data_IF_378300702711
#
_entry.id   IF_378300702711
#
_cell.length_a   1.000
_cell.length_b   1.000
_cell.length_c   1.000
_cell.angle_alpha   90.00
_cell.angle_beta   90.00
_cell.angle_gamma   90.00
#
_symmetry.space_group_name_H-M   'P 1'
#
loop_
_entity.id
_entity.type
_entity.pdbx_description
1 polymer ?
#
# COMPACT_ATOMS: atom_id res chain seq x y z
N UNK A 1 -44.29 -17.06 -9.99
CA UNK A 1 -43.63 -16.59 -10.90
C UNK A 1 -42.38 -15.70 -9.71
N UNK A 2 -41.45 -15.91 -8.86
CA UNK A 2 -40.65 -15.64 -8.33
C UNK A 2 -39.42 -14.97 -9.11
N UNK A 3 -39.60 -13.56 -9.13
CA UNK A 3 -38.66 -12.81 -9.95
C UNK A 3 -37.53 -12.61 -9.01
N UNK A 4 -36.13 -13.44 -9.11
CA UNK A 4 -34.90 -13.19 -8.17
C UNK A 4 -34.20 -11.90 -9.08
N UNK A 5 -34.15 -10.82 -8.33
CA UNK A 5 -33.85 -9.50 -8.66
C UNK A 5 -32.04 -9.50 -8.25
N UNK A 6 -31.14 -10.28 -8.98
CA UNK A 6 -29.84 -10.09 -9.08
C UNK A 6 -29.67 -8.55 -8.86
N UNK A 7 -28.79 -8.23 -7.91
CA UNK A 7 -28.64 -7.10 -7.63
C UNK A 7 -27.14 -6.83 -7.86
N UNK A 8 -26.64 -6.67 -8.98
CA UNK A 8 -25.58 -6.22 -9.33
C UNK A 8 -24.80 -4.82 -8.67
N UNK A 9 -24.47 -5.09 -7.43
CA UNK A 9 -23.36 -3.89 -6.87
C UNK A 9 -22.16 -4.06 -7.70
N UNK A 10 -22.48 -2.66 -8.42
CA UNK A 10 -21.55 -1.99 -9.25
C UNK A 10 -20.62 -1.43 -7.85
N UNK A 11 -19.74 -2.34 -7.53
CA UNK A 11 -18.39 -1.41 -6.90
C UNK A 11 -17.67 -0.25 -8.06
N UNK A 12 -18.14 1.06 -7.38
CA UNK A 12 -17.64 2.15 -8.28
C UNK A 12 -16.06 1.89 -8.24
N UNK A 13 -15.84 1.32 -9.74
CA UNK A 13 -13.89 1.07 -9.98
C UNK A 13 -13.47 2.19 -9.68
N UNK A 14 -12.18 1.97 -8.49
CA UNK A 14 -11.15 3.20 -8.17
C UNK A 14 -10.77 3.35 -10.14
N UNK A 15 -11.00 4.95 -10.53
CA UNK A 15 -10.27 5.35 -11.30
C UNK A 15 -9.36 6.89 -11.00
N UNK A 16 -8.00 6.10 -11.29
CA UNK A 16 -6.91 7.90 -11.78
C UNK A 16 -5.87 7.48 -12.73
N UNK A 17 -5.64 8.55 -13.32
CA UNK A 17 -4.53 8.46 -14.47
C UNK A 17 -3.58 8.92 -14.10
N UNK A 18 -3.10 9.78 -13.32
CA UNK A 18 -1.40 10.61 -13.45
C UNK A 18 -1.20 10.56 -11.67
N UNK A 19 0.25 10.03 -11.08
CA UNK A 19 0.10 10.07 -10.24
C UNK A 19 1.50 10.40 -9.75
N UNK A 20 1.73 10.85 -8.24
CA UNK A 20 3.52 10.96 -7.99
C UNK A 20 3.97 10.18 -6.65
N UNK A 21 5.10 9.61 -7.10
CA UNK A 21 5.69 8.80 -5.12
C UNK A 21 6.01 10.29 -4.25
N UNK A 22 5.75 10.46 -3.11
CA UNK A 22 6.60 11.23 -1.92
C UNK A 22 6.87 10.17 -1.25
N UNK A 23 8.15 9.97 -1.64
CA UNK A 23 9.17 9.43 -1.29
C UNK A 23 10.22 10.00 0.15
N UNK A 24 11.12 9.30 0.84
CA UNK A 24 11.61 9.89 2.08
C UNK A 24 10.64 10.50 2.87
N UNK A 25 9.83 10.03 2.89
CA UNK A 25 9.32 11.07 3.94
C UNK A 25 8.84 10.00 5.38
N UNK A 26 7.88 9.16 5.02
CA UNK A 26 7.79 8.10 5.88
C UNK A 26 8.51 6.96 5.65
N UNK A 27 9.28 6.82 5.01
CA UNK A 27 10.30 6.01 4.92
C UNK A 27 11.33 5.79 5.75
N UNK A 28 11.63 6.24 6.98
CA UNK A 28 12.29 6.67 8.11
C UNK A 28 12.13 5.17 8.68
N UNK A 29 13.45 5.39 10.03
CA UNK A 29 13.57 3.83 11.05
C UNK A 29 13.15 3.70 12.40
N UNK A 30 12.04 5.17 12.52
CA UNK A 30 11.22 4.77 13.86
C UNK A 30 9.92 6.40 13.10
N UNK A 31 9.12 6.01 13.78
CA UNK A 31 7.88 7.37 14.27
C UNK A 31 8.92 8.86 14.32
N UNK A 32 9.28 8.59 15.36
CA UNK A 32 10.45 10.15 15.90
C UNK A 32 11.20 10.33 14.71
N UNK A 33 11.32 9.92 13.79
CA UNK A 33 12.20 10.57 12.37
C UNK A 33 11.45 11.29 11.58
N UNK A 34 9.60 10.82 11.39
CA UNK A 34 9.33 11.19 10.52
C UNK A 34 9.35 13.04 10.17
N UNK A 35 9.56 14.03 9.61
CA UNK A 35 10.09 14.47 9.18
C UNK A 35 8.86 15.86 8.74
N UNK A 36 7.82 15.84 10.06
CA UNK A 36 6.06 16.22 9.56
C UNK A 36 6.02 17.41 8.78
N UNK A 37 6.76 18.12 8.87
CA UNK A 37 6.93 19.29 8.19
C UNK A 37 7.45 19.49 6.44
N UNK A 38 8.60 18.46 5.91
CA UNK A 38 8.80 17.91 4.85
C UNK A 38 8.04 18.11 3.60
N UNK A 39 6.34 17.76 3.86
CA UNK A 39 5.62 18.04 2.90
C UNK A 39 4.18 18.46 3.85
N UNK A 40 3.85 19.60 2.81
CA UNK A 40 2.66 20.64 3.49
C UNK A 40 1.37 20.36 2.79
N UNK A 41 0.50 20.76 3.17
CA UNK A 41 -1.08 20.86 2.21
C UNK A 41 -0.94 22.04 0.78
N UNK A 42 0.23 22.26 0.91
CA UNK A 42 0.44 23.42 -0.02
C UNK A 42 0.92 22.37 -1.52
N UNK A 43 1.84 21.33 -0.87
CA UNK A 43 2.53 20.40 -2.19
C UNK A 43 1.61 19.88 -2.50
N UNK A 44 0.64 19.26 -1.52
CA UNK A 44 -0.29 18.72 -2.10
C UNK A 44 -1.39 19.18 -3.21
N UNK A 45 -1.89 20.55 -3.13
CA UNK A 45 -2.57 21.51 -3.84
C UNK A 45 -1.62 21.77 -5.12
N UNK A 46 -0.72 21.49 -5.08
CA UNK A 46 0.68 21.76 -6.36
C UNK A 46 0.54 20.71 -6.90
N UNK A 47 0.39 19.54 -6.63
CA UNK A 47 0.50 18.47 -7.31
C UNK A 47 -0.47 18.02 -7.69
N UNK A 48 -1.64 18.35 -7.20
CA UNK A 48 -3.05 18.59 -8.05
C UNK A 48 -3.15 19.21 -9.26
N UNK A 49 -2.52 20.39 -9.03
CA UNK A 49 -2.59 21.22 -10.12
C UNK A 49 -1.62 21.45 -11.11
N UNK A 50 -0.65 20.21 -11.43
CA UNK A 50 0.21 19.82 -12.27
C UNK A 50 -0.76 18.30 -12.87
N UNK A 51 -2.13 18.67 -12.35
CA UNK A 51 -2.98 17.19 -13.19
C UNK A 51 -2.69 16.02 -12.34
N UNK A 52 -2.17 15.69 -11.34
CA UNK A 52 -1.81 14.31 -10.67
C UNK A 52 -3.44 14.55 -9.84
N UNK A 53 -3.95 13.12 -9.88
CA UNK A 53 -5.17 12.61 -9.15
C UNK A 53 -4.60 11.59 -8.22
N UNK A 54 -3.83 10.90 -8.08
CA UNK A 54 -3.15 10.14 -7.01
C UNK A 54 -1.68 10.58 -6.79
N UNK A 55 -1.71 10.01 -5.15
CA UNK A 55 -0.40 10.03 -4.51
C UNK A 55 -0.08 8.99 -3.87
N UNK A 56 1.03 8.14 -4.31
CA UNK A 56 1.53 6.94 -3.58
C UNK A 56 2.24 7.16 -2.67
N UNK A 57 2.21 7.02 -0.95
CA UNK A 57 3.32 7.91 -0.07
C UNK A 57 3.69 6.13 0.34
N UNK A 58 4.91 6.17 0.34
CA UNK A 58 6.13 4.97 0.77
C UNK A 58 6.13 5.05 1.86
N UNK A 59 5.76 3.78 3.06
CA UNK A 59 5.65 3.86 4.27
C UNK A 59 6.55 3.07 4.71
N UNK A 60 7.81 2.99 5.36
CA UNK A 60 8.32 1.75 6.40
C UNK A 60 7.53 1.14 7.23
N UNK A 61 6.72 0.39 6.90
CA UNK A 61 5.32 0.19 8.05
C UNK A 61 6.17 -0.81 9.07
N UNK A 62 7.23 -1.70 9.19
CA UNK A 62 7.89 -2.61 10.06
C UNK A 62 8.78 -1.73 11.14
N UNK A 63 9.28 -0.43 10.29
CA UNK A 63 10.24 0.30 11.73
C UNK A 63 9.22 1.53 12.11
N UNK A 64 7.92 1.32 12.16
CA UNK A 64 6.73 1.85 13.07
C UNK A 64 6.00 1.00 13.71
N UNK A 65 6.58 0.29 14.10
CA UNK A 65 6.17 -0.83 15.12
C UNK A 65 7.34 -1.35 15.96
N UNK A 66 6.63 -1.50 17.01
CA UNK A 66 7.47 -1.95 18.61
C UNK A 66 8.28 -3.09 18.36
N UNK A 67 8.20 -3.58 17.05
CA UNK A 67 8.73 -5.50 16.87
C UNK A 67 8.03 -6.42 17.42
N UNK A 68 8.58 -7.54 17.13
CA UNK A 68 8.01 -8.81 17.49
C UNK A 68 7.63 -8.64 19.53
N UNK A 69 6.44 -9.58 19.86
CA UNK A 69 5.37 -10.16 19.00
C UNK A 69 4.63 -9.79 18.24
N UNK A 70 4.28 -8.42 18.77
CA UNK A 70 2.95 -7.78 18.29
C UNK A 70 2.80 -6.75 17.21
N UNK A 71 4.28 -6.66 16.93
CA UNK A 71 4.01 -5.33 15.42
C UNK A 71 2.99 -4.24 16.13
N UNK A 72 2.95 -3.77 17.06
CA UNK A 72 1.84 -2.35 17.48
C UNK A 72 2.65 -1.29 16.53
N UNK A 73 1.62 -0.72 15.74
CA UNK A 73 2.03 0.50 15.41
C UNK A 73 2.34 1.80 16.45
N UNK A 74 3.34 2.62 16.03
CA UNK A 74 3.35 3.67 17.06
C UNK A 74 2.13 4.69 16.84
N UNK A 75 1.40 4.83 17.90
CA UNK A 75 0.36 6.20 17.60
C UNK A 75 0.89 7.15 17.34
N UNK A 76 2.09 8.00 17.14
CA UNK A 76 2.74 9.17 16.35
C UNK A 76 2.43 8.48 15.09
N UNK A 77 2.70 7.73 14.41
CA UNK A 77 2.77 7.65 13.00
C UNK A 77 1.18 8.20 12.25
N UNK A 78 0.70 7.54 13.17
CA UNK A 78 -0.95 7.67 12.58
C UNK A 78 -1.19 9.44 12.93
N UNK A 79 -0.29 9.90 13.68
CA UNK A 79 -0.90 11.38 13.53
C UNK A 79 -0.14 12.54 12.63
N UNK A 80 0.76 12.17 12.07
CA UNK A 80 1.39 12.54 10.79
C UNK A 80 0.29 11.94 9.57
N UNK A 81 0.19 10.59 9.53
CA UNK A 81 -0.42 10.02 8.26
C UNK A 81 -1.40 10.40 7.89
N UNK A 82 -2.58 10.70 8.96
CA UNK A 82 -3.72 11.73 9.12
C UNK A 82 -4.04 12.84 8.90
N UNK A 83 -2.88 13.61 8.99
CA UNK A 83 -2.81 15.02 8.60
C UNK A 83 -2.67 14.58 6.85
N UNK A 84 -1.51 13.44 6.16
CA UNK A 84 -1.71 13.58 4.63
C UNK A 84 -3.17 13.09 4.44
N UNK A 85 -3.37 12.11 4.68
CA UNK A 85 -5.15 11.50 4.63
C UNK A 85 -6.07 12.39 4.45
N UNK A 86 -5.86 13.65 5.00
CA UNK A 86 -7.20 14.72 5.64
C UNK A 86 -6.97 15.77 3.87
N UNK A 87 -5.68 16.06 3.69
CA UNK A 87 -5.47 16.46 2.62
C UNK A 87 -5.82 16.16 1.10
N UNK A 88 -5.33 15.08 1.36
CA UNK A 88 -5.72 13.84 0.04
C UNK A 88 -7.27 14.13 0.05
N UNK A 89 -8.37 13.42 0.96
CA UNK A 89 -9.44 13.65 1.28
C UNK A 89 -10.14 14.83 0.47
N UNK A 90 -9.80 16.24 1.34
CA UNK A 90 -10.19 17.44 1.35
C UNK A 90 -10.02 18.17 -0.08
N UNK A 91 -8.66 16.96 -0.93
CA UNK A 91 -8.51 17.75 -2.69
C UNK A 91 -9.43 16.86 -3.69
N UNK A 92 -9.95 15.88 -2.93
CA UNK A 92 -10.32 14.59 -3.66
C UNK A 92 -9.52 14.03 -4.60
N UNK A 93 -7.87 13.75 -4.21
CA UNK A 93 -7.22 12.65 -4.74
C UNK A 93 -7.52 11.27 -3.61
N UNK A 94 -6.80 10.34 -4.67
CA UNK A 94 -6.60 9.15 -4.27
C UNK A 94 -4.79 9.10 -3.51
N UNK A 95 -5.27 7.93 -1.99
CA UNK A 95 -3.83 7.79 -2.00
C UNK A 95 -3.54 6.40 -1.73
N UNK A 96 -2.64 5.98 -2.19
CA UNK A 96 -2.38 4.92 -1.79
C UNK A 96 -1.16 4.39 -0.83
N UNK A 97 -1.17 4.27 0.20
CA UNK A 97 -0.57 3.96 1.33
C UNK A 97 0.11 2.75 1.10
N UNK A 98 1.48 2.83 0.42
CA UNK A 98 2.41 1.94 0.05
C UNK A 98 3.71 1.16 1.60
N UNK A 99 3.29 -0.12 1.47
CA UNK A 99 3.83 -0.62 2.95
C UNK A 99 5.41 -0.66 1.72
N UNK A 100 6.23 0.08 2.07
CA UNK A 100 7.65 0.41 1.43
C UNK A 100 8.90 -0.54 2.59
N UNK A 101 8.04 -1.64 3.32
CA UNK A 101 8.94 -2.40 4.15
C UNK A 101 9.94 -3.00 3.40
N UNK A 102 11.33 -2.73 3.48
CA UNK A 102 12.42 -3.19 2.40
C UNK A 102 12.76 -4.82 3.23
N UNK A 103 14.43 -5.34 2.56
CA UNK A 103 14.48 -6.59 2.47
C UNK A 103 15.10 -7.32 4.17
N UNK A 104 15.23 -6.17 4.71
CA UNK A 104 16.05 -6.18 5.98
C UNK A 104 14.76 -7.08 7.58
N UNK A 105 13.97 -7.58 6.91
CA UNK A 105 13.20 -8.38 7.65
C UNK A 105 13.38 -9.85 8.14
N UNK A 106 14.49 -10.29 7.41
CA UNK A 106 15.39 -11.54 7.25
C UNK A 106 15.97 -11.01 8.51
N UNK A 107 16.39 -10.12 8.25
CA UNK A 107 18.10 -10.09 9.18
C UNK A 107 16.93 -9.79 10.73
N UNK A 108 16.17 -9.08 10.96
CA UNK A 108 15.61 -8.73 12.05
C UNK A 108 14.60 -10.10 12.40
N UNK A 109 15.28 -11.25 11.48
CA UNK A 109 14.38 -12.70 12.44
C UNK A 109 12.63 -12.69 12.40
N UNK A 110 12.36 -11.66 11.87
CA UNK A 110 10.84 -11.36 11.49
C UNK A 110 10.14 -11.75 9.99
N UNK A 111 9.21 -13.08 10.31
CA UNK A 111 8.36 -13.57 9.31
C UNK A 111 7.71 -12.84 8.22
N UNK A 112 7.80 -12.47 7.52
CA UNK A 112 6.94 -11.29 6.73
C UNK A 112 5.32 -11.54 6.84
N UNK A 113 4.95 -12.73 6.52
CA UNK A 113 3.76 -13.12 6.51
C UNK A 113 2.86 -12.86 7.95
N UNK A 114 3.64 -12.78 8.89
CA UNK A 114 2.93 -12.54 10.27
C UNK A 114 2.96 -10.58 10.47
N UNK A 115 4.28 -10.17 9.93
CA UNK A 115 4.31 -8.75 9.64
C UNK A 115 3.30 -8.49 9.10
N UNK A 116 2.96 -8.62 7.84
CA UNK A 116 2.29 -7.45 6.77
C UNK A 116 0.80 -8.03 7.89
N UNK A 117 0.61 -9.51 8.14
CA UNK A 117 -0.86 -9.19 8.94
C UNK A 117 -1.20 -8.24 9.68
N UNK A 118 0.08 -8.53 10.89
CA UNK A 118 -0.38 -7.51 11.93
C UNK A 118 -0.18 -6.21 11.60
N UNK A 119 0.47 -5.51 10.96
CA UNK A 119 0.29 -4.10 10.24
C UNK A 119 -0.53 -3.68 9.64
N UNK A 120 -1.13 -4.80 8.66
CA UNK A 120 -2.31 -4.60 8.01
C UNK A 120 -3.58 -4.70 8.47
N UNK A 121 -4.05 -5.25 9.67
CA UNK A 121 -5.10 -5.47 10.43
C UNK A 121 -5.07 -3.92 11.06
N UNK A 122 -4.40 -3.28 11.81
CA UNK A 122 -4.07 -2.17 12.27
C UNK A 122 -4.33 -0.94 11.46
N UNK A 123 -3.59 -0.69 10.07
CA UNK A 123 -3.75 0.60 9.41
C UNK A 123 -5.21 -0.25 8.61
N UNK A 124 -5.69 -1.00 8.50
CA UNK A 124 -7.12 -1.42 8.09
C UNK A 124 -8.34 -1.17 9.32
N UNK A 125 -8.47 -1.37 10.25
CA UNK A 125 -8.92 -0.84 11.22
C UNK A 125 -8.97 0.84 11.97
N UNK A 126 -7.58 1.16 11.34
CA UNK A 126 -7.56 2.71 11.62
C UNK A 126 -8.36 3.68 10.22
N UNK A 127 -8.21 3.15 9.30
CA UNK A 127 -8.69 3.46 7.96
C UNK A 127 -10.08 3.50 7.31
N UNK A 128 -10.89 1.98 7.95
CA UNK A 128 -11.71 1.75 7.50
C UNK A 128 -12.84 2.45 7.41
N UNK A 129 -12.93 3.14 8.58
CA UNK A 129 -14.22 4.46 8.18
C UNK A 129 -13.99 6.09 7.26
N UNK A 130 -12.30 6.32 6.56
CA UNK A 130 -11.86 7.03 5.78
C UNK A 130 -13.03 6.77 4.09
N UNK A 131 -12.76 7.76 3.62
CA UNK A 131 -13.47 7.53 2.23
C UNK A 131 -12.36 6.67 1.32
N UNK A 132 -13.14 6.24 0.12
CA UNK A 132 -12.24 5.37 -0.74
C UNK A 132 -11.82 6.06 -1.49
N UNK A 133 -10.58 7.22 -1.30
CA UNK A 133 -9.99 7.89 -1.65
C UNK A 133 -8.85 7.02 -1.27
N UNK A 134 -8.34 6.58 -0.60
CA UNK A 134 -7.10 5.60 0.84
C UNK A 134 -7.47 4.26 0.33
N UNK A 135 -6.48 4.13 -0.68
CA UNK A 135 -5.77 2.81 -0.80
C UNK A 135 -4.83 1.89 -0.26
N UNK A 136 -4.56 0.70 -0.37
CA UNK A 136 -3.56 -0.33 0.48
C UNK A 136 -2.68 -0.90 -0.58
N UNK A 137 -1.75 -0.93 -0.37
CA UNK A 137 -0.43 -1.58 -1.45
C UNK A 137 0.08 -2.31 -0.23
N UNK A 138 -0.31 -3.96 -1.14
CA UNK A 138 0.09 -4.86 0.75
C UNK A 138 1.92 -4.90 0.94
N UNK A 139 2.94 -5.03 -0.49
CA UNK A 139 4.17 -4.53 0.06
C UNK A 139 4.47 -3.89 -1.53
N UNK A 140 5.60 -3.04 -1.13
CA UNK A 140 6.58 -2.71 -2.43
C UNK A 140 7.41 -3.84 -2.83
N UNK A 141 7.39 -3.80 -3.99
CA UNK A 141 8.68 -4.72 -4.54
C UNK A 141 9.37 -6.49 -3.68
N UNK A 142 8.54 -7.28 -3.46
CA UNK A 142 8.53 -8.23 -3.30
C UNK A 142 9.80 -8.88 -3.72
N UNK A 143 10.81 -9.48 -3.05
CA UNK A 143 12.44 -9.19 -3.56
C UNK A 143 12.96 -10.34 -2.66
N UNK A 144 14.30 -10.57 -3.29
CA UNK A 144 14.55 -11.74 -3.03
C UNK A 144 14.64 -13.71 -3.09
N UNK A 145 14.51 -14.13 -2.19
CA UNK A 145 14.38 -15.66 -2.28
C UNK A 145 12.70 -16.04 -2.47
N UNK A 146 11.89 -14.77 -2.59
CA UNK A 146 10.46 -15.08 -2.78
C UNK A 146 10.01 -15.61 -4.06
N UNK A 147 9.97 -16.97 -4.34
CA UNK A 147 8.99 -17.20 -5.46
C UNK A 147 7.70 -16.32 -5.84
N UNK A 148 7.07 -16.58 -6.88
CA UNK A 148 5.41 -16.19 -7.21
C UNK A 148 4.70 -16.67 -5.97
N UNK A 149 4.72 -18.12 -6.09
CA UNK A 149 3.94 -19.20 -5.35
C UNK A 149 4.09 -18.75 -3.57
N UNK A 150 4.99 -18.53 -3.44
CA UNK A 150 5.42 -18.25 -2.15
C UNK A 150 4.58 -17.17 -1.56
N UNK A 151 5.01 -16.31 -2.48
CA UNK A 151 4.56 -14.46 -2.47
C UNK A 151 3.02 -14.71 -2.49
N UNK A 152 2.39 -15.02 -3.90
CA UNK A 152 0.72 -15.53 -3.85
C UNK A 152 0.31 -15.43 -2.45
N UNK A 153 0.88 -16.83 -2.05
CA UNK A 153 0.12 -17.02 -0.56
C UNK A 153 -0.25 -16.08 0.94
N UNK A 154 1.66 -14.91 0.67
CA UNK A 154 1.92 -14.82 1.50
C UNK A 154 0.62 -12.96 1.61
N UNK A 155 0.73 -12.65 0.40
CA UNK A 155 -0.33 -11.70 -0.02
C UNK A 155 -1.72 -12.17 -0.16
N UNK A 156 -2.06 -12.97 -0.40
CA UNK A 156 -3.18 -13.64 0.20
C UNK A 156 -3.75 -14.09 1.43
N UNK A 157 -2.67 -14.01 2.21
CA UNK A 157 -2.73 -14.05 4.08
C UNK A 157 -2.92 -12.71 4.29
N UNK A 158 -2.41 -11.81 3.55
CA UNK A 158 -2.38 -10.37 4.14
C UNK A 158 -3.90 -9.49 3.38
N UNK A 159 -4.37 -10.29 2.79
CA UNK A 159 -5.47 -9.49 1.93
C UNK A 159 -6.88 -10.15 2.88
N UNK A 160 -6.52 -11.35 3.47
CA UNK A 160 -7.89 -12.19 3.96
C UNK A 160 -7.21 -11.83 5.23
N UNK A 161 -6.57 -10.81 6.21
CA UNK A 161 -6.19 -10.06 7.62
C UNK A 161 -6.85 -8.82 6.99
N UNK A 162 -6.78 -8.36 6.53
CA UNK A 162 -7.26 -7.10 5.91
C UNK A 162 -8.93 -6.86 6.29
N UNK A 163 -9.32 -7.89 5.11
CA UNK A 163 -10.95 -8.15 5.08
C UNK A 163 -11.54 -8.84 6.27
N UNK A 164 -11.04 -9.34 7.36
CA UNK A 164 -11.48 -9.47 8.83
C UNK A 164 -12.31 -8.24 9.13
N UNK A 165 -11.80 -6.96 9.08
CA UNK A 165 -11.36 -5.66 9.60
C UNK A 165 -12.29 -4.14 8.43
N UNK A 166 -11.87 -4.72 7.17
CA UNK A 166 -12.24 -3.16 6.08
C UNK A 166 -12.58 -4.32 4.87
N UNK A 167 -14.04 -4.05 4.74
CA UNK A 167 -14.34 -4.99 3.45
C UNK A 167 -14.68 -3.29 2.12
N UNK A 168 -14.21 -2.55 2.41
CA UNK A 168 -14.19 -1.07 1.67
C UNK A 168 -13.06 -0.99 0.84
N UNK A 169 -12.37 -0.77 1.19
CA UNK A 169 -11.09 -0.14 0.93
C UNK A 169 -10.29 -0.81 -0.40
N UNK A 170 -9.86 -0.66 -1.75
CA UNK A 170 -9.04 -1.31 -2.41
C UNK A 170 -7.75 -1.48 -2.03
N UNK A 171 -7.23 -2.50 -2.43
CA UNK A 171 -5.97 -2.58 -2.05
C UNK A 171 -5.31 -3.01 -3.74
N UNK A 172 -4.08 -2.59 -3.28
CA UNK A 172 -3.17 -2.64 -4.47
C UNK A 172 -2.55 -3.46 -4.27
N UNK A 173 -2.26 -4.77 -5.17
CA UNK A 173 -1.18 -6.14 -5.55
C UNK A 173 -0.24 -5.80 -6.86
N UNK A 174 0.51 -6.73 -6.08
CA UNK A 174 1.79 -7.15 -6.96
C UNK A 174 2.22 -8.17 -7.45
N UNK A 175 3.32 -8.38 -8.25
CA UNK A 175 4.37 -9.63 -8.38
C UNK A 175 5.25 -9.52 -7.43
N UNK A 176 6.08 -10.64 -7.54
CA UNK A 176 7.36 -11.05 -6.96
C UNK A 176 8.15 -10.13 -7.61
N UNK A 177 9.58 -10.61 -7.82
CA UNK A 177 10.53 -10.22 -8.82
C UNK A 177 10.28 -8.18 -8.21
N UNK A 178 10.63 -7.42 -7.72
CA UNK A 178 10.78 -6.16 -7.83
C UNK A 178 9.11 -5.90 -8.28
N UNK A 179 7.95 -6.38 -8.03
CA UNK A 179 6.78 -5.96 -8.84
C UNK A 179 6.92 -6.31 -10.58
N UNK A 180 7.61 -7.45 -10.95
CA UNK A 180 7.99 -7.25 -12.40
C UNK A 180 6.52 -7.70 -13.14
N UNK A 181 6.19 -7.31 -14.21
CA UNK A 181 4.86 -7.60 -14.84
C UNK A 181 5.06 -9.40 -15.26
N UNK A 182 6.26 -9.79 -15.69
CA UNK A 182 6.47 -11.00 -15.71
C UNK A 182 5.24 -11.80 -14.33
N UNK A 183 5.89 -11.70 -13.04
CA UNK A 183 5.61 -11.98 -12.05
C UNK A 183 4.25 -11.98 -11.53
N UNK A 184 3.57 -10.73 -11.72
CA UNK A 184 2.26 -10.16 -11.85
C UNK A 184 1.06 -11.15 -12.49
N UNK A 185 1.68 -11.56 -14.12
CA UNK A 185 0.80 -12.33 -14.52
C UNK A 185 1.04 -13.87 -14.21
N UNK A 186 1.93 -14.33 -13.36
CA UNK A 186 1.80 -15.91 -12.72
C UNK A 186 1.48 -15.68 -11.49
N UNK A 187 1.01 -14.62 -10.75
CA UNK A 187 -0.17 -14.89 -9.33
C UNK A 187 -1.30 -15.61 -9.69
N UNK A 188 -1.19 -16.54 -8.39
CA UNK A 188 -2.96 -17.36 -8.52
C UNK A 188 -4.00 -16.22 -8.54
N UNK A 189 -4.97 -16.31 -8.86
CA UNK A 189 -6.24 -15.81 -9.00
C UNK A 189 -6.96 -15.61 -7.13
N UNK A 190 -7.21 -14.32 -7.09
CA UNK A 190 -7.57 -14.23 -5.83
C UNK A 190 -8.62 -14.12 -5.75
N UNK A 191 -9.60 -14.51 -4.72
CA UNK A 191 -10.88 -14.24 -4.88
C UNK A 191 -11.70 -12.79 -4.45
N UNK A 192 -11.30 -11.86 -4.11
CA UNK A 192 -11.53 -10.58 -4.09
C UNK A 192 -11.90 -10.05 -5.10
N UNK A 193 -12.57 -9.40 -5.21
CA UNK A 193 -13.07 -8.36 -6.11
C UNK A 193 -12.59 -6.86 -6.30
N UNK A 194 -12.05 -6.45 -5.12
CA UNK A 194 -11.66 -5.02 -4.99
C UNK A 194 -10.13 -4.90 -4.91
N UNK A 195 -9.55 -5.87 -5.89
CA UNK A 195 -7.96 -5.34 -6.38
C UNK A 195 -7.57 -4.55 -7.61
N UNK A 196 -6.75 -3.75 -7.26
CA UNK A 196 -6.07 -3.32 -8.50
C UNK A 196 -4.43 -3.68 -8.55
N UNK A 197 -4.25 -4.33 -9.63
CA UNK A 197 -2.73 -5.17 -9.80
C UNK A 197 -1.98 -4.40 -10.59
N UNK A 198 -1.00 -4.21 -9.77
CA UNK A 198 0.43 -3.17 -10.08
C UNK A 198 1.15 -4.07 -10.68
N UNK A 199 2.44 -2.90 -11.40
CA UNK A 199 3.64 -3.42 -11.80
C UNK A 199 4.41 -2.17 -11.87
N UNK A 200 5.64 -2.98 -11.65
CA UNK A 200 6.78 -1.64 -11.80
C UNK A 200 7.56 -1.97 -13.17
N UNK A 201 7.88 -1.13 -13.80
CA UNK A 201 8.53 -1.21 -15.35
C UNK A 201 9.80 0.25 -15.35
N UNK A 202 11.07 -0.18 -15.91
CA UNK A 202 12.10 0.14 -15.82
C UNK A 202 12.91 0.11 -16.92
N UNK A 203 12.14 -0.35 -17.78
CA UNK A 203 12.85 -1.16 -19.07
C UNK A 203 13.39 0.45 -19.92
N UNK A 204 14.71 0.72 -20.79
CA UNK A 204 15.29 -0.24 -20.03
C UNK A 204 16.33 -0.09 -19.33
N UNK A 205 16.50 -1.07 -18.53
CA UNK A 205 17.30 -0.96 -17.27
C UNK A 205 18.54 -0.24 -16.78
N UNK A 206 19.46 0.05 -17.70
CA UNK A 206 20.64 0.67 -17.82
C UNK A 206 20.42 2.05 -18.42
N UNK A 207 19.14 2.66 -18.94
CA UNK A 207 18.68 4.13 -19.05
C UNK A 207 18.30 4.57 -17.85
N UNK A 208 17.51 3.83 -16.77
CA UNK A 208 16.91 3.98 -15.74
C UNK A 208 17.74 3.88 -14.24
N UNK A 209 18.57 3.35 -14.40
CA UNK A 209 19.37 3.45 -13.50
C UNK A 209 20.94 3.59 -13.89
N UNK A 210 21.09 5.11 -14.44
CA UNK A 210 22.33 4.89 -14.88
C UNK A 210 22.89 6.06 -13.68
N UNK A 211 24.21 5.29 -12.74
CA UNK A 211 25.06 5.45 -12.18
C UNK A 211 24.78 4.66 -10.63
N UNK A 212 24.05 3.73 -10.80
CA UNK A 212 23.91 2.84 -9.77
C UNK A 212 24.84 1.58 -10.02
#
# INVERSE_FOLDING_TARGET
LISLLLSFQLQAQVSFNRGVNLTGWFQTSSAQQIQFTKYTKKDFQNIKSLGCDVIRLPINLFYMTNGSPDYTIDPLMYEFLDQAVNWTEELQMYLILDNHTTDDLASKNANLETVLKKVWVQMAEHYKNRSNYILYEILNEPNGTLTTAAWGKIQQAAITAIRTVDTKHTLVVGGAGFNSYTELAALPVYTDNNLIYTFHFYDPFVFTHQGA
#
